data_IF_688355649234
#
_entry.id   IF_688355649234
#
_cell.length_a   1.000
_cell.length_b   1.000
_cell.length_c   1.000
_cell.angle_alpha   90.00
_cell.angle_beta   90.00
_cell.angle_gamma   90.00
#
_symmetry.space_group_name_H-M   'P 1'
#
loop_
_entity.id
_entity.type
_entity.pdbx_description
1 polymer ?
#
# COMPACT_ATOMS: atom_id res chain seq x y z
N UNK A 1 8.18 -0.06 13.10
CA UNK A 1 8.67 -1.58 13.37
C UNK A 1 7.83 -2.21 11.91
N UNK A 2 8.67 -3.23 11.99
CA UNK A 2 7.78 -3.80 10.61
C UNK A 2 6.65 -5.03 11.75
N UNK A 3 6.04 -5.27 11.22
CA UNK A 3 5.09 -5.98 11.84
C UNK A 3 4.89 -7.25 10.94
N UNK A 4 4.59 -6.83 9.50
CA UNK A 4 4.19 -7.99 8.37
C UNK A 4 4.99 -7.49 7.46
N UNK A 5 5.10 -8.42 6.58
CA UNK A 5 5.54 -8.62 5.01
C UNK A 5 5.28 -9.52 4.40
N UNK A 6 4.41 -9.77 3.57
CA UNK A 6 3.60 -11.09 2.71
C UNK A 6 3.19 -10.27 1.22
N UNK A 7 2.64 -11.53 0.87
CA UNK A 7 1.92 -11.04 -0.54
C UNK A 7 0.08 -11.54 0.00
N UNK A 8 -0.25 -10.37 0.13
CA UNK A 8 -2.54 -10.36 -0.06
C UNK A 8 -2.60 -10.50 -1.60
N UNK A 9 -3.62 -11.79 -1.26
CA UNK A 9 -4.40 -11.81 -2.37
C UNK A 9 -5.56 -11.69 -1.96
N UNK A 10 -6.30 -11.32 -2.92
CA UNK A 10 -7.52 -11.00 -3.44
C UNK A 10 -8.27 -10.85 -4.85
N UNK A 11 -9.49 -10.80 -4.28
CA UNK A 11 -10.56 -11.54 -5.65
C UNK A 11 -11.76 -10.38 -5.86
N UNK A 12 -11.36 -9.78 -6.72
CA UNK A 12 -12.41 -8.40 -7.03
C UNK A 12 -13.92 -9.01 -7.66
N UNK A 13 -13.35 -9.94 -8.38
CA UNK A 13 -14.51 -10.60 -8.74
C UNK A 13 -14.62 -12.03 -9.03
N UNK A 14 -15.09 -12.87 -9.17
CA UNK A 14 -15.62 -14.23 -9.04
C UNK A 14 -14.18 -14.67 -10.49
N UNK A 15 -13.33 -15.68 -9.98
CA UNK A 15 -11.82 -15.99 -11.09
C UNK A 15 -11.37 -15.19 -11.32
N UNK A 16 -11.25 -13.56 -10.77
CA UNK A 16 -10.10 -12.80 -11.04
C UNK A 16 -8.95 -13.15 -9.58
N UNK A 17 -7.86 -13.46 -9.82
CA UNK A 17 -6.80 -13.48 -8.99
C UNK A 17 -6.25 -12.19 -8.95
N UNK A 18 -6.31 -11.20 -8.33
CA UNK A 18 -5.35 -10.35 -7.61
C UNK A 18 -4.27 -10.44 -6.57
N UNK A 19 -2.75 -9.48 -6.59
CA UNK A 19 -2.35 -9.85 -5.86
C UNK A 19 -1.38 -8.28 -5.42
N UNK A 20 -0.95 -8.35 -4.80
CA UNK A 20 -0.09 -6.87 -3.74
C UNK A 20 0.35 -7.50 -2.86
N UNK A 21 1.61 -6.81 -2.39
CA UNK A 21 2.79 -6.69 -1.53
C UNK A 21 2.25 -5.82 -0.20
N UNK A 22 1.94 -6.60 0.88
CA UNK A 22 1.36 -5.46 1.87
C UNK A 22 2.37 -5.75 3.10
N UNK A 23 3.10 -4.78 3.34
CA UNK A 23 3.48 -4.23 4.60
C UNK A 23 3.03 -3.70 5.83
N UNK A 24 2.94 -4.08 6.55
CA UNK A 24 2.39 -3.45 7.89
C UNK A 24 3.37 -2.89 9.10
N UNK A 25 3.70 -1.25 9.52
CA UNK A 25 4.54 -1.05 9.92
C UNK A 25 3.59 -0.49 11.53
N UNK A 26 4.71 -0.48 12.69
CA UNK A 26 3.94 0.34 13.84
C UNK A 26 4.89 1.52 14.14
N UNK A 27 4.91 2.85 14.20
CA UNK A 27 5.61 3.48 14.82
C UNK A 27 4.99 4.03 15.61
N UNK A 28 5.57 4.54 16.97
CA UNK A 28 4.67 5.25 17.75
C UNK A 28 3.20 4.33 17.80
N UNK A 29 2.53 4.96 18.13
CA UNK A 29 0.57 4.76 18.35
C UNK A 29 -0.31 4.32 16.91
N UNK A 30 1.01 4.47 15.80
CA UNK A 30 0.55 4.95 14.46
C UNK A 30 0.90 3.85 13.63
N UNK A 31 -0.34 2.99 12.92
CA UNK A 31 -0.20 2.01 12.20
C UNK A 31 -0.16 2.53 10.96
N UNK A 32 1.10 1.71 10.08
CA UNK A 32 1.30 2.34 8.90
C UNK A 32 0.84 1.36 7.76
N UNK A 33 0.16 0.77 6.89
CA UNK A 33 -0.06 0.18 5.85
C UNK A 33 -0.08 0.30 4.81
N UNK A 34 1.45 -0.07 3.51
CA UNK A 34 2.06 -0.15 2.50
C UNK A 34 2.20 -0.92 1.61
N UNK A 35 0.92 -0.64 0.59
CA UNK A 35 0.54 -1.76 -0.29
C UNK A 35 1.39 -1.56 -1.95
N UNK A 36 1.82 -2.17 -2.12
CA UNK A 36 2.78 -2.30 -3.00
C UNK A 36 1.85 -3.15 -4.52
N UNK A 37 1.95 -2.55 -5.82
CA UNK A 37 1.23 -3.79 -6.54
C UNK A 37 2.38 -4.61 -7.37
N UNK A 38 2.47 -5.63 -7.45
CA UNK A 38 3.10 -6.54 -8.31
C UNK A 38 3.14 -6.76 -9.59
N UNK A 39 4.51 -6.44 -10.12
CA UNK A 39 4.75 -6.32 -11.55
C UNK A 39 4.08 -7.38 -12.84
N UNK A 40 3.39 -8.51 -11.80
CA UNK A 40 3.29 -10.43 -12.26
C UNK A 40 1.34 -9.89 -12.01
N UNK A 41 0.44 -8.80 -11.58
CA UNK A 41 -0.47 -8.39 -11.34
C UNK A 41 -1.43 -8.01 -12.24
N UNK A 42 -2.05 -8.92 -13.42
CA UNK A 42 -2.89 -8.67 -14.51
C UNK A 42 -4.13 -7.87 -14.40
N UNK A 43 -5.10 -8.52 -13.11
CA UNK A 43 -6.27 -8.40 -13.21
C UNK A 43 -7.11 -7.25 -12.90
N UNK A 44 -6.92 -6.81 -11.60
CA UNK A 44 -7.01 -5.39 -11.15
C UNK A 44 -6.17 -4.54 -10.60
N UNK A 45 -5.50 -3.25 -10.91
CA UNK A 45 -4.79 -2.48 -9.64
C UNK A 45 -5.51 -2.43 -8.58
N UNK A 46 -4.69 -1.98 -7.61
CA UNK A 46 -4.25 -1.42 -6.14
C UNK A 46 -5.44 -0.41 -5.96
N UNK A 47 -5.21 0.15 -6.77
CA UNK A 47 -5.81 1.92 -6.76
C UNK A 47 -6.99 1.57 -7.00
N UNK A 48 -7.66 0.44 -7.88
CA UNK A 48 -9.30 0.43 -8.04
C UNK A 48 -9.92 -0.35 -7.28
N UNK A 49 -9.07 -0.70 -6.25
CA UNK A 49 -10.37 -2.06 -5.56
C UNK A 49 -9.84 -1.56 -3.89
N UNK A 50 -8.81 -0.43 -3.77
CA UNK A 50 -8.40 0.30 -2.51
C UNK A 50 -9.33 0.37 -1.88
N UNK A 51 -10.65 0.52 -1.80
CA UNK A 51 -11.69 0.57 -0.23
C UNK A 51 -12.21 -0.80 0.28
N UNK A 52 -12.12 -1.64 -0.81
CA UNK A 52 -13.02 -3.44 -0.80
C UNK A 52 -11.08 -3.89 -0.04
N UNK A 53 -10.21 -3.58 -0.22
CA UNK A 53 -8.74 -3.78 0.15
C UNK A 53 -8.43 -3.16 1.25
N UNK A 54 -8.42 -2.41 2.00
CA UNK A 54 -8.53 -1.60 3.04
C UNK A 54 -9.66 -2.22 4.04
N UNK A 55 -10.75 -2.66 3.53
CA UNK A 55 -11.66 -2.95 4.61
C UNK A 55 -11.11 -4.89 4.95
N UNK A 56 -10.41 -5.64 4.02
CA UNK A 56 -10.36 -6.93 4.10
C UNK A 56 -8.92 -6.84 4.84
N UNK A 57 -7.79 -5.68 4.83
CA UNK A 57 -7.08 -6.07 5.61
C UNK A 57 -7.40 -5.32 7.04
N UNK A 58 -8.43 -4.43 6.85
CA UNK A 58 -8.92 -4.53 8.34
C UNK A 58 -9.84 -5.65 8.58
N UNK A 59 -9.74 -6.61 8.79
CA UNK A 59 -10.77 -7.73 9.25
C UNK A 59 -9.71 -8.62 9.30
N UNK A 60 -9.16 -8.52 8.92
CA UNK A 60 -7.43 -9.95 8.65
C UNK A 60 -6.61 -9.82 9.97
N UNK A 61 -6.29 -8.17 10.26
CA UNK A 61 -4.89 -7.69 10.96
C UNK A 61 -5.86 -6.63 11.73
N UNK A 62 -7.23 -6.92 12.20
CA UNK A 62 -7.85 -6.01 13.44
C UNK A 62 -7.01 -5.00 13.32
N UNK A 63 -7.35 -4.12 12.68
CA UNK A 63 -6.96 -2.48 12.49
C UNK A 63 -7.95 -1.79 12.60
N UNK A 64 -8.20 -0.65 12.93
CA UNK A 64 -8.75 0.91 12.91
C UNK A 64 -8.64 1.29 11.42
N UNK A 65 -9.65 1.02 10.47
CA UNK A 65 -9.62 2.17 9.12
C UNK A 65 -9.57 3.56 9.07
N UNK A 66 -9.51 3.70 10.07
CA UNK A 66 -9.49 5.22 9.99
C UNK A 66 -8.78 6.22 10.66
N UNK A 67 -8.23 5.82 11.84
CA UNK A 67 -6.96 5.70 12.37
C UNK A 67 -5.03 5.13 12.13
N UNK A 68 -5.71 4.16 10.65
CA UNK A 68 -4.44 3.81 10.14
C UNK A 68 -4.05 4.67 8.94
N UNK A 69 -2.62 4.46 8.78
CA UNK A 69 -2.10 5.52 7.49
C UNK A 69 -2.06 4.57 6.27
N UNK A 70 -2.73 4.80 5.33
CA UNK A 70 -3.06 3.99 4.04
C UNK A 70 -1.82 4.50 2.78
N UNK A 71 -0.92 3.49 2.24
CA UNK A 71 -0.20 4.18 1.33
C UNK A 71 -0.38 2.75 0.34
N UNK A 72 -0.53 3.64 -1.08
CA UNK A 72 0.13 2.85 -2.50
C UNK A 72 1.60 2.63 -3.06
N UNK A 73 2.01 2.10 -2.71
CA UNK A 73 3.42 1.89 -3.53
C UNK A 73 3.72 1.82 -4.65
N UNK A 74 4.22 2.45 -5.90
CA UNK A 74 4.33 2.74 -7.04
C UNK A 74 6.27 2.11 -7.45
N UNK A 75 6.86 1.16 -7.22
CA UNK A 75 7.96 0.55 -7.59
C UNK A 75 8.58 1.78 -8.81
N UNK A 76 9.85 2.10 -8.25
CA UNK A 76 10.64 2.74 -9.79
C UNK A 76 10.98 1.39 -11.25
N UNK A 77 10.21 1.67 -11.65
CA UNK A 77 10.39 1.15 -13.53
C UNK A 77 8.93 0.20 -13.84
N UNK A 78 7.97 0.01 -12.90
CA UNK A 78 6.95 -0.86 -13.30
C UNK A 78 5.80 -0.07 -13.92
N UNK A 79 5.87 1.43 -13.74
CA UNK A 79 4.99 2.34 -14.51
C UNK A 79 5.80 3.34 -15.12
N UNK A 80 5.04 3.61 -16.17
CA UNK A 80 5.47 4.60 -17.19
C UNK A 80 5.56 5.96 -16.51
N UNK A 81 5.07 5.99 -15.55
CA UNK A 81 5.54 7.46 -15.05
C UNK A 81 6.63 7.45 -13.52
N UNK A 82 6.52 6.27 -13.51
CA UNK A 82 7.77 6.01 -12.22
C UNK A 82 8.77 5.93 -13.38
N UNK A 83 9.42 6.38 -13.90
CA UNK A 83 10.85 5.43 -14.75
C UNK A 83 12.22 7.10 -14.39
N UNK A 84 11.44 8.30 -14.27
CA UNK A 84 12.24 9.07 -14.12
C UNK A 84 12.27 9.36 -12.64
N UNK A 85 11.65 9.31 -11.59
CA UNK A 85 10.99 9.76 -10.10
C UNK A 85 11.74 8.82 -9.11
N UNK A 86 12.13 7.64 -9.40
CA UNK A 86 12.19 6.49 -8.29
C UNK A 86 10.94 6.17 -7.74
N UNK A 87 11.17 5.80 -6.65
CA UNK A 87 9.58 5.48 -5.99
C UNK A 87 8.75 6.43 -5.36
N UNK A 88 7.40 5.87 -5.59
CA UNK A 88 6.71 7.14 -5.08
C UNK A 88 5.76 6.33 -4.36
N UNK A 89 5.01 6.93 -3.62
CA UNK A 89 3.74 7.04 -2.62
C UNK A 89 3.02 7.24 -2.39
N UNK A 90 1.43 7.17 -2.74
CA UNK A 90 0.54 7.83 -2.63
C UNK A 90 -0.45 7.68 -1.32
N UNK A 91 -0.53 8.67 -0.41
CA UNK A 91 -1.31 8.40 0.96
C UNK A 91 -2.80 7.99 0.21
N UNK A 92 -3.82 7.20 0.99
CA UNK A 92 -4.93 7.44 1.17
C UNK A 92 -5.71 8.64 2.02
N UNK A 93 -6.37 9.45 2.05
CA UNK A 93 -6.62 10.04 2.95
C UNK A 93 -8.14 9.81 2.75
N UNK A 94 -8.83 9.35 3.94
CA UNK A 94 -10.54 9.20 4.21
C UNK A 94 -11.06 9.94 4.91
N UNK A 95 -10.85 11.10 4.53
CA UNK A 95 -11.27 12.73 5.31
C UNK A 95 -12.99 12.79 4.77
N UNK A 96 -13.38 12.27 3.41
CA UNK A 96 -15.05 12.78 3.60
C UNK A 96 -15.10 11.35 2.52
N UNK A 97 -16.67 11.54 2.03
CA UNK A 97 -17.17 10.18 0.74
C UNK A 97 -16.02 10.04 -0.09
N UNK A 98 -15.51 10.84 -0.25
CA UNK A 98 -14.50 10.56 -1.43
C UNK A 98 -13.10 10.71 -1.28
N UNK A 99 -12.59 9.67 -1.42
CA UNK A 99 -11.13 9.07 -1.79
C UNK A 99 -10.17 10.14 -2.23
N UNK A 100 -9.60 11.15 -1.18
CA UNK A 100 -8.40 11.81 -1.46
C UNK A 100 -7.08 11.30 -1.66
N UNK A 101 -6.09 11.49 -2.58
CA UNK A 101 -4.42 10.81 -2.94
C UNK A 101 -3.63 12.19 -2.46
N UNK A 102 -3.02 12.11 -1.79
CA UNK A 102 -1.35 12.52 -1.41
C UNK A 102 0.03 11.86 -1.51
N UNK A 103 0.47 12.29 -2.54
CA UNK A 103 1.99 11.88 -2.52
C UNK A 103 2.77 12.07 -2.12
N UNK A 104 3.96 11.37 -1.24
CA UNK A 104 4.71 11.18 -0.67
C UNK A 104 5.74 10.62 -1.24
N UNK A 105 7.20 11.14 -0.82
CA UNK A 105 8.62 10.72 -1.11
C UNK A 105 9.03 9.48 -0.48
N UNK A 106 9.56 8.47 -0.77
CA UNK A 106 10.35 7.85 -0.01
C UNK A 106 10.55 8.10 1.27
N UNK A 107 11.59 9.16 1.60
CA UNK A 107 11.93 9.92 2.62
C UNK A 107 11.37 9.93 3.67
N UNK A 108 9.53 11.04 3.14
CA UNK A 108 8.72 10.79 4.25
C UNK A 108 7.78 10.20 4.45
N UNK A 109 8.07 8.57 3.91
CA UNK A 109 7.26 7.57 4.07
C UNK A 109 8.36 6.87 5.17
N UNK A 110 9.74 6.87 5.21
CA UNK A 110 10.99 6.30 5.82
C UNK A 110 10.58 7.13 7.45
N UNK A 111 10.40 8.51 7.49
CA UNK A 111 10.06 8.84 8.68
C UNK A 111 8.55 9.00 8.74
N UNK A 112 7.62 8.51 8.58
CA UNK A 112 6.53 7.74 9.30
C UNK A 112 6.21 6.55 9.48
N UNK A 113 7.31 5.59 8.88
CA UNK A 113 7.49 4.33 9.75
C UNK A 113 8.85 4.29 10.46
N UNK A 114 9.30 5.58 10.67
CA UNK A 114 10.42 5.04 11.70
C UNK A 114 11.38 4.42 11.24
N UNK A 115 11.91 4.20 10.40
CA UNK A 115 12.98 2.86 9.85
C UNK A 115 12.91 3.21 8.42
N UNK A 116 13.88 2.99 7.87
CA UNK A 116 14.46 2.71 6.11
C UNK A 116 13.55 1.69 5.52
N UNK A 117 12.99 1.94 4.66
CA UNK A 117 12.28 0.60 3.76
C UNK A 117 12.84 -0.36 3.49
N UNK A 118 12.73 -1.24 3.29
CA UNK A 118 13.75 -2.66 2.60
C UNK A 118 13.59 -2.53 1.53
N UNK A 119 14.98 -2.83 0.36
CA UNK A 119 14.77 -3.01 -0.67
C UNK A 119 13.99 -3.65 -1.63
N UNK A 120 14.04 -4.72 -0.95
CA UNK A 120 13.65 -6.30 -2.03
C UNK A 120 11.62 -5.90 -2.47
N UNK A 121 11.73 -5.01 -3.68
CA UNK A 121 10.89 -5.01 -4.33
C UNK A 121 11.12 -5.39 -5.57
N UNK A 122 11.94 -6.58 -5.66
CA UNK A 122 11.97 -7.31 -6.81
C UNK A 122 11.25 -9.30 -5.86
N UNK A 123 10.23 -9.48 -6.37
CA UNK A 123 9.64 -10.77 -6.31
C UNK A 123 9.31 -10.70 -7.57
#
# INVERSE_FOLDING_TARGET
MLLTDTIHHYEPFEQLYAHCRLRIYQHNEQVIVIVTEMADNREIAVTNYWPELAYEIVDQYDLNLTSTVWLEHYPQGNYALASERGDTFDQLLLVTKQPQWRRLTRKEVEHLVGEPLAENDSI
#
